data_IF_791036342596
#
_entry.id   IF_791036342596
#
_cell.length_a   1.000
_cell.length_b   1.000
_cell.length_c   1.000
_cell.angle_alpha   90.00
_cell.angle_beta   90.00
_cell.angle_gamma   90.00
#
_symmetry.space_group_name_H-M   'P 1'
#
loop_
_entity.id
_entity.type
_entity.pdbx_description
1 polymer ?
#
# COMPACT_ATOMS: atom_id res chain seq x y z
N UNK A 1 -50.50 12.93 -75.30
CA UNK A 1 -50.25 14.09 -74.80
C UNK A 1 -50.77 14.24 -73.22
N UNK A 2 -49.85 14.74 -72.29
CA UNK A 2 -50.13 14.83 -70.95
C UNK A 2 -50.24 16.20 -70.37
N UNK A 3 -51.67 15.96 -69.36
CA UNK A 3 -51.84 16.94 -67.51
C UNK A 3 -52.63 18.11 -67.88
N UNK A 4 -53.23 19.00 -67.23
CA UNK A 4 -53.23 19.44 -66.33
C UNK A 4 -53.23 18.94 -64.50
N UNK A 5 -51.98 20.03 -63.91
CA UNK A 5 -51.49 20.21 -62.93
C UNK A 5 -52.48 20.31 -61.42
N UNK A 6 -52.51 19.84 -60.11
CA UNK A 6 -53.07 19.87 -59.24
C UNK A 6 -51.93 21.06 -58.48
N UNK A 7 -52.63 22.50 -58.00
CA UNK A 7 -51.38 23.06 -57.34
C UNK A 7 -51.04 22.52 -56.17
N UNK A 8 -49.69 23.15 -55.23
CA UNK A 8 -48.79 22.92 -53.94
C UNK A 8 -49.99 23.71 -53.16
N UNK A 9 -50.12 22.48 -51.90
CA UNK A 9 -50.20 23.20 -50.81
C UNK A 9 -49.36 24.13 -49.75
N UNK A 10 -49.62 24.58 -49.30
CA UNK A 10 -48.28 26.20 -48.27
C UNK A 10 -47.37 24.83 -47.34
N UNK A 11 -46.25 25.53 -47.34
CA UNK A 11 -45.55 25.01 -45.96
C UNK A 11 -46.08 25.73 -44.88
N UNK A 12 -45.61 24.99 -43.40
CA UNK A 12 -45.62 25.08 -42.59
C UNK A 12 -44.13 24.44 -41.70
N UNK A 13 -43.26 25.31 -41.15
CA UNK A 13 -42.47 25.21 -40.65
C UNK A 13 -42.31 24.75 -38.93
N UNK A 14 -41.11 24.17 -38.60
CA UNK A 14 -41.17 23.63 -36.86
C UNK A 14 -41.50 24.39 -35.94
N UNK A 15 -42.40 24.35 -35.01
CA UNK A 15 -42.53 25.61 -33.69
C UNK A 15 -41.37 24.45 -32.95
N UNK A 16 -40.06 25.81 -32.38
CA UNK A 16 -39.71 25.41 -31.39
C UNK A 16 -40.50 26.19 -30.23
N UNK A 17 -40.47 26.03 -28.83
CA UNK A 17 -40.70 26.55 -27.32
C UNK A 17 -40.69 25.47 -26.66
N UNK A 18 -39.67 25.57 -25.43
CA UNK A 18 -40.25 25.12 -24.80
C UNK A 18 -38.40 25.40 -23.63
N UNK A 19 -38.75 26.29 -22.96
CA UNK A 19 -37.08 26.22 -21.60
C UNK A 19 -37.40 25.39 -20.84
N UNK A 20 -36.26 25.38 -20.38
CA UNK A 20 -36.30 23.30 -19.38
C UNK A 20 -37.07 24.23 -17.77
N UNK A 21 -38.01 23.36 -17.74
CA UNK A 21 -38.69 22.99 -16.14
C UNK A 21 -37.98 22.16 -15.95
N UNK A 22 -37.57 22.55 -14.66
CA UNK A 22 -36.81 21.61 -13.04
C UNK A 22 -37.79 20.43 -12.94
N UNK A 23 -37.14 19.52 -13.52
CA UNK A 23 -37.93 17.97 -13.24
C UNK A 23 -37.86 17.51 -12.13
N UNK A 24 -39.02 16.96 -11.70
CA UNK A 24 -39.47 17.10 -9.79
C UNK A 24 -38.70 15.66 -10.08
N UNK A 25 -37.93 15.63 -8.98
CA UNK A 25 -37.16 14.43 -8.46
C UNK A 25 -38.37 13.09 -8.43
N UNK A 26 -37.91 12.46 -9.61
CA UNK A 26 -38.57 11.38 -9.68
C UNK A 26 -38.24 10.45 -8.97
N UNK A 27 -39.29 9.91 -7.55
CA UNK A 27 -38.89 8.85 -7.19
C UNK A 27 -37.93 7.53 -7.94
N UNK A 28 -36.90 7.27 -7.88
CA UNK A 28 -36.35 5.65 -8.83
C UNK A 28 -36.88 4.71 -8.18
N UNK A 29 -37.53 3.96 -8.52
CA UNK A 29 -38.44 2.79 -8.48
C UNK A 29 -37.83 1.78 -7.99
N UNK A 30 -37.35 1.35 -6.84
CA UNK A 30 -36.86 0.51 -5.91
C UNK A 30 -37.13 -1.08 -6.64
N UNK A 31 -37.63 -0.78 -7.32
CA UNK A 31 -37.92 -2.39 -8.04
C UNK A 31 -37.07 -3.12 -7.91
N UNK A 32 -37.45 -4.69 -7.40
CA UNK A 32 -36.72 -6.18 -6.94
C UNK A 32 -35.32 -6.36 -7.96
N UNK A 33 -34.23 -6.58 -7.86
CA UNK A 33 -33.24 -6.72 -9.06
C UNK A 33 -32.53 -8.25 -8.71
N UNK A 34 -33.51 -8.39 -10.14
CA UNK A 34 -33.08 -9.99 -10.30
C UNK A 34 -32.02 -10.26 -10.71
N UNK A 35 -30.96 -9.33 -10.75
CA UNK A 35 -29.53 -9.58 -10.90
C UNK A 35 -28.98 -10.28 -9.96
N UNK A 36 -28.75 -11.62 -9.41
CA UNK A 36 -27.43 -11.72 -8.73
C UNK A 36 -26.22 -11.36 -9.58
N UNK A 37 -25.35 -10.34 -8.69
CA UNK A 37 -24.04 -10.33 -8.89
C UNK A 37 -23.68 -11.11 -9.36
N UNK A 38 -22.57 -11.64 -10.36
CA UNK A 38 -22.05 -12.98 -10.26
C UNK A 38 -20.56 -12.36 -10.26
N UNK A 39 -20.48 -12.34 -9.01
CA UNK A 39 -19.10 -12.76 -8.01
C UNK A 39 -18.25 -13.34 -9.11
N UNK A 40 -17.50 -13.25 -10.51
CA UNK A 40 -16.08 -13.64 -10.69
C UNK A 40 -15.56 -14.29 -9.54
N UNK A 41 -14.77 -15.41 -10.38
CA UNK A 41 -13.71 -16.14 -9.43
C UNK A 41 -12.49 -15.58 -9.56
N UNK A 42 -11.83 -15.00 -8.01
CA UNK A 42 -10.96 -14.50 -8.12
C UNK A 42 -9.56 -14.88 -9.15
N UNK A 43 -9.32 -14.62 -10.20
CA UNK A 43 -8.11 -15.23 -10.66
C UNK A 43 -6.94 -15.39 -9.38
N UNK A 44 -6.09 -16.47 -8.96
CA UNK A 44 -5.04 -16.67 -8.53
C UNK A 44 -3.59 -16.41 -9.08
N UNK A 45 -3.41 -14.88 -9.47
CA UNK A 45 -2.49 -14.65 -10.38
C UNK A 45 -1.46 -15.14 -9.94
N UNK A 46 -0.31 -16.56 -10.63
CA UNK A 46 0.90 -17.08 -10.27
C UNK A 46 1.95 -16.35 -10.14
N UNK A 47 1.98 -15.10 -9.20
CA UNK A 47 3.31 -14.30 -9.10
C UNK A 47 3.80 -15.43 -8.25
N UNK A 48 5.11 -15.41 -8.81
CA UNK A 48 6.14 -16.26 -8.15
C UNK A 48 5.87 -16.37 -6.42
N UNK A 49 5.53 -16.90 -5.88
CA UNK A 49 5.03 -16.20 -4.00
C UNK A 49 6.85 -16.07 -4.06
N UNK A 50 7.68 -15.40 -3.47
CA UNK A 50 8.26 -15.06 -2.71
C UNK A 50 7.69 -15.33 -1.13
N UNK A 51 8.14 -16.35 -0.79
CA UNK A 51 7.81 -17.42 0.19
C UNK A 51 6.90 -16.55 0.62
N UNK A 52 6.40 -17.14 2.36
CA UNK A 52 6.16 -16.26 3.47
C UNK A 52 7.64 -16.17 4.44
N UNK A 53 7.99 -16.64 3.86
CA UNK A 53 9.74 -16.88 3.73
C UNK A 53 10.96 -15.67 3.98
N UNK A 54 10.11 -14.47 2.60
CA UNK A 54 10.89 -12.94 2.89
C UNK A 54 10.92 -12.40 3.71
N UNK A 55 10.68 -12.14 4.80
CA UNK A 55 11.12 -11.26 5.93
C UNK A 55 11.73 -12.26 7.32
N UNK A 56 11.42 -13.24 7.30
CA UNK A 56 12.91 -14.19 7.87
C UNK A 56 13.64 -13.76 7.45
N UNK A 57 13.91 -14.76 6.09
CA UNK A 57 15.35 -13.85 5.37
C UNK A 57 16.09 -12.50 5.80
N UNK A 58 15.41 -11.03 5.55
CA UNK A 58 15.76 -10.51 5.93
C UNK A 58 16.24 -10.23 7.84
N UNK A 59 15.66 -10.87 8.80
CA UNK A 59 15.66 -11.14 9.92
C UNK A 59 17.39 -11.72 10.56
N UNK A 60 17.06 -12.94 9.52
CA UNK A 60 18.34 -14.26 8.95
C UNK A 60 19.68 -13.44 8.57
N UNK A 61 19.34 -12.23 7.10
CA UNK A 61 20.60 -12.05 6.70
C UNK A 61 21.60 -10.92 8.20
N UNK A 62 20.40 -9.98 8.38
CA UNK A 62 21.03 -9.04 9.49
C UNK A 62 21.91 -9.77 10.76
N UNK A 63 21.39 -10.51 11.05
CA UNK A 63 22.04 -11.30 12.20
C UNK A 63 23.20 -12.46 11.66
N UNK A 64 23.20 -12.91 10.48
CA UNK A 64 24.31 -13.63 9.95
C UNK A 64 25.60 -12.32 9.45
N UNK A 65 25.14 -10.92 8.83
CA UNK A 65 25.91 -9.90 8.73
C UNK A 65 26.44 -9.66 10.15
N UNK A 66 25.88 -9.70 11.06
CA UNK A 66 26.11 -9.08 11.95
C UNK A 66 27.03 -10.09 13.04
N UNK A 67 26.97 -11.41 12.83
CA UNK A 67 28.05 -12.64 13.35
C UNK A 67 29.19 -12.61 12.42
N UNK A 68 29.19 -12.35 11.07
CA UNK A 68 30.39 -12.46 10.43
C UNK A 68 31.11 -11.34 10.47
N UNK A 69 30.73 -10.00 10.98
CA UNK A 69 31.48 -8.60 11.48
C UNK A 69 32.17 -9.12 12.58
N UNK A 70 31.27 -9.20 13.46
CA UNK A 70 31.76 -10.20 14.91
C UNK A 70 33.61 -10.93 14.65
N UNK A 71 33.15 -12.15 14.12
CA UNK A 71 33.84 -13.00 13.94
C UNK A 71 35.17 -12.51 12.70
N UNK A 72 34.93 -11.40 12.21
CA UNK A 72 36.33 -11.03 11.30
C UNK A 72 36.66 -9.80 12.07
N UNK A 73 36.42 -9.17 12.89
CA UNK A 73 37.25 -7.81 13.84
C UNK A 73 37.13 -7.91 15.34
N UNK A 74 36.51 -9.28 15.44
CA UNK A 74 36.72 -9.57 17.27
C UNK A 74 38.51 -10.07 17.86
N UNK A 75 39.19 -10.59 16.60
CA UNK A 75 40.09 -10.61 17.14
C UNK A 75 41.28 -9.33 17.05
N UNK A 76 40.90 -7.93 16.27
CA UNK A 76 41.42 -7.10 15.94
C UNK A 76 41.17 -6.18 17.63
N UNK A 77 40.06 -5.96 17.74
CA UNK A 77 39.70 -5.35 18.86
C UNK A 77 40.74 -5.54 20.14
N UNK A 78 41.80 -4.87 20.88
CA UNK A 78 42.46 -4.94 21.25
C UNK A 78 41.85 -4.11 22.57
N UNK A 79 41.35 -2.78 22.20
CA UNK A 79 40.89 -1.60 22.60
C UNK A 79 39.74 -2.02 23.43
N UNK A 80 39.13 -1.40 24.81
CA UNK A 80 37.82 -1.42 25.47
C UNK A 80 36.51 -0.73 24.19
N UNK A 81 37.25 0.23 23.84
CA UNK A 81 36.38 1.35 22.84
C UNK A 81 36.41 0.42 21.44
N UNK A 82 36.89 -0.31 21.48
CA UNK A 82 36.84 -1.24 19.58
C UNK A 82 35.86 -2.01 19.77
N UNK A 83 36.13 -2.85 21.06
CA UNK A 83 35.41 -4.06 21.41
C UNK A 83 33.40 -3.41 21.95
N UNK A 84 33.95 -2.04 22.24
CA UNK A 84 32.56 -1.63 22.48
C UNK A 84 31.71 -1.30 21.03
N UNK A 85 32.50 -0.72 20.45
CA UNK A 85 32.15 -0.64 18.91
C UNK A 85 31.36 -1.79 18.01
N UNK A 86 32.67 -2.67 18.20
CA UNK A 86 32.07 -4.38 17.83
C UNK A 86 30.39 -4.86 18.01
N UNK A 87 30.45 -4.40 20.01
CA UNK A 87 29.06 -4.84 20.08
C UNK A 87 27.87 -3.86 19.80
N UNK A 88 28.04 -2.76 19.34
CA UNK A 88 27.09 -1.66 18.98
C UNK A 88 26.64 -1.99 17.43
N UNK A 89 28.09 -2.29 16.78
CA UNK A 89 28.48 -2.32 15.31
C UNK A 89 26.95 -3.88 15.21
N UNK A 90 27.50 -4.61 15.54
CA UNK A 90 26.80 -6.31 15.47
C UNK A 90 25.17 -6.06 15.76
N UNK A 91 25.31 -5.59 17.09
CA UNK A 91 23.36 -5.33 17.62
C UNK A 91 23.11 -4.54 16.66
N UNK A 92 23.38 -3.44 16.21
CA UNK A 92 22.91 -2.63 15.22
C UNK A 92 22.36 -3.19 13.87
N UNK A 93 23.44 -3.89 12.85
CA UNK A 93 23.05 -4.61 12.06
C UNK A 93 22.11 -6.00 11.84
N UNK A 94 22.03 -6.64 13.66
CA UNK A 94 20.83 -7.69 13.54
C UNK A 94 19.46 -6.93 13.73
N UNK A 95 18.96 -5.45 14.52
CA UNK A 95 18.23 -4.58 14.63
C UNK A 95 17.80 -4.16 13.43
N UNK A 96 19.13 -3.78 12.58
CA UNK A 96 18.50 -3.30 11.15
C UNK A 96 17.66 -3.94 10.37
N UNK A 97 18.48 -5.14 10.51
CA UNK A 97 17.90 -6.48 9.46
C UNK A 97 16.51 -6.85 10.23
N UNK A 98 16.23 -7.08 10.98
CA UNK A 98 14.99 -7.59 11.67
C UNK A 98 14.02 -6.39 11.40
N UNK A 99 14.47 -4.99 11.45
CA UNK A 99 13.38 -3.75 11.07
C UNK A 99 13.36 -3.60 9.54
N UNK A 100 13.99 -4.46 8.68
CA UNK A 100 13.65 -4.99 7.26
C UNK A 100 13.01 -5.82 6.94
N UNK A 101 12.90 -6.63 7.76
CA UNK A 101 12.08 -7.79 7.87
C UNK A 101 10.62 -7.46 8.06
N UNK A 102 10.63 -6.74 9.29
CA UNK A 102 9.57 -5.81 9.78
C UNK A 102 8.83 -5.00 8.53
N UNK A 103 9.00 -3.88 8.11
CA UNK A 103 8.89 -3.18 7.07
C UNK A 103 8.73 -3.81 5.53
N UNK A 104 9.13 -5.23 5.18
CA UNK A 104 8.48 -5.95 4.33
C UNK A 104 7.34 -6.59 4.70
N UNK A 105 7.13 -6.92 5.83
CA UNK A 105 5.90 -7.19 6.32
C UNK A 105 4.76 -6.51 6.37
N UNK A 106 5.00 -4.87 6.93
CA UNK A 106 3.82 -4.13 6.08
C UNK A 106 3.52 -3.73 5.59
N UNK A 107 4.77 -3.85 4.58
CA UNK A 107 4.14 -3.40 2.87
C UNK A 107 3.19 -4.82 2.42
N UNK A 108 2.87 -5.61 3.08
CA UNK A 108 2.75 -7.09 2.42
C UNK A 108 1.30 -6.74 2.97
N UNK A 109 1.12 -6.44 4.51
CA UNK A 109 -0.07 -6.01 5.47
C UNK A 109 -0.88 -5.01 4.33
N UNK A 110 -0.19 -3.81 4.86
CA UNK A 110 -0.48 -2.46 3.59
C UNK A 110 -1.26 -3.17 2.26
N UNK A 111 -0.82 -4.32 1.50
CA UNK A 111 -0.93 -4.43 0.04
C UNK A 111 -2.57 -5.14 0.12
N UNK A 112 -2.72 -5.73 0.79
CA UNK A 112 -3.46 -6.80 1.66
C UNK A 112 -4.94 -5.98 2.13
N UNK A 113 -4.66 -5.41 2.96
CA UNK A 113 -5.69 -4.12 3.30
C UNK A 113 -6.22 -3.09 2.25
N UNK A 114 -4.69 -2.87 1.18
CA UNK A 114 -6.03 -1.87 0.65
C UNK A 114 -6.59 -2.43 -0.63
N UNK A 115 -6.81 -3.83 -1.05
CA UNK A 115 -7.27 -4.89 -1.04
C UNK A 115 -8.92 -5.13 -0.68
N UNK A 116 -8.73 -4.82 0.57
CA UNK A 116 -10.07 -5.30 1.71
C UNK A 116 -10.74 -3.71 2.05
N UNK A 117 -10.12 -2.60 1.40
CA UNK A 117 -10.57 -1.50 1.88
C UNK A 117 -11.46 -0.82 0.82
N UNK A 118 -11.54 -1.02 -0.26
CA UNK A 118 -12.84 -0.81 -0.96
C UNK A 118 -14.42 -1.08 -0.40
N UNK A 119 -14.37 -0.93 1.29
CA UNK A 119 -15.38 -1.60 1.85
C UNK A 119 -15.55 -0.47 2.71
N UNK A 120 -14.59 0.00 3.53
CA UNK A 120 -14.67 1.00 4.68
C UNK A 120 -14.25 2.31 4.82
N UNK A 121 -15.25 3.74 5.80
CA UNK A 121 -15.03 4.70 5.08
C UNK A 121 -13.60 5.36 5.69
N UNK A 122 -12.84 6.38 4.66
CA UNK A 122 -11.13 6.90 5.14
C UNK A 122 -11.05 7.60 5.80
N UNK A 123 -11.77 7.93 6.58
CA UNK A 123 -11.99 9.06 7.64
C UNK A 123 -11.18 8.94 9.17
N UNK A 124 -11.60 7.49 9.37
CA UNK A 124 -10.98 6.55 10.81
C UNK A 124 -9.86 6.23 10.56
N UNK A 125 -8.87 5.79 9.55
CA UNK A 125 -7.69 5.29 9.05
C UNK A 125 -6.78 6.61 9.25
N UNK A 126 -7.20 8.07 8.77
CA UNK A 126 -5.88 8.67 9.04
C UNK A 126 -5.96 9.00 10.41
N UNK A 127 -6.82 9.08 11.50
CA UNK A 127 -6.52 9.08 12.64
C UNK A 127 -6.35 8.12 13.41
N UNK A 128 -6.25 6.82 12.81
CA UNK A 128 -5.72 5.79 13.25
C UNK A 128 -4.33 6.00 12.87
N UNK A 129 -4.14 6.37 11.75
CA UNK A 129 -2.43 6.28 11.00
C UNK A 129 -1.42 7.18 11.40
N UNK A 130 -1.72 8.64 12.36
CA UNK A 130 -0.90 9.29 12.96
C UNK A 130 -0.39 8.98 14.46
N UNK A 131 -1.49 8.05 15.26
CA UNK A 131 -0.48 7.66 16.29
C UNK A 131 -0.52 5.79 15.94
N UNK A 132 -1.05 5.23 14.86
CA UNK A 132 0.00 4.30 14.49
C UNK A 132 1.03 4.53 13.34
N UNK A 133 1.36 5.59 13.34
CA UNK A 133 2.68 6.03 12.45
C UNK A 133 4.22 5.36 12.99
N UNK A 134 4.53 5.63 13.99
CA UNK A 134 5.21 4.77 14.91
C UNK A 134 4.94 2.89 14.97
N UNK A 135 5.08 2.74 13.92
CA UNK A 135 5.23 1.14 13.69
C UNK A 135 6.25 0.43 14.17
N UNK A 136 5.97 -0.76 14.64
CA UNK A 136 7.32 -1.38 15.19
C UNK A 136 8.48 -1.57 14.27
N UNK A 137 8.48 -1.39 12.78
CA UNK A 137 9.39 -1.30 12.37
C UNK A 137 10.70 -0.41 12.36
N UNK A 138 9.42 0.83 12.85
CA UNK A 138 9.76 2.11 12.25
C UNK A 138 11.00 2.67 13.41
N UNK A 139 10.05 2.14 14.57
CA UNK A 139 10.75 2.41 16.04
C UNK A 139 12.38 1.75 15.96
N UNK A 140 12.22 0.10 15.65
CA UNK A 140 13.45 -0.47 15.49
C UNK A 140 14.13 0.26 14.56
N UNK A 141 14.15 0.50 13.10
CA UNK A 141 14.61 1.04 12.73
C UNK A 141 15.44 2.35 13.28
N UNK A 142 14.90 3.16 13.46
CA UNK A 142 15.36 4.24 14.71
C UNK A 142 16.59 3.89 15.43
N UNK A 143 15.97 2.90 16.70
CA UNK A 143 17.12 2.14 17.27
C UNK A 143 18.19 1.65 16.93
N UNK A 144 17.84 1.22 15.74
CA UNK A 144 19.40 0.58 15.01
C UNK A 144 20.14 1.68 14.41
N UNK A 145 19.44 2.74 13.98
CA UNK A 145 20.54 3.75 13.50
C UNK A 145 20.92 4.62 14.67
N UNK A 146 20.65 4.87 15.62
CA UNK A 146 20.86 5.34 16.60
C UNK A 146 21.92 4.57 17.59
N UNK A 147 21.92 2.89 17.21
CA UNK A 147 23.10 2.38 18.03
C UNK A 147 24.05 2.24 17.03
N UNK A 148 24.21 2.39 15.32
CA UNK A 148 25.23 2.72 14.41
C UNK A 148 25.71 3.15 14.81
N UNK A 149 25.07 4.79 14.95
CA UNK A 149 25.98 6.27 15.65
C UNK A 149 26.74 5.87 16.88
N UNK A 150 26.28 5.53 17.76
CA UNK A 150 26.69 5.23 18.95
C UNK A 150 28.58 3.79 19.04
N UNK A 151 27.86 3.03 17.77
CA UNK A 151 28.93 2.18 17.48
C UNK A 151 30.17 3.04 16.77
N UNK A 152 30.03 4.19 15.54
CA UNK A 152 30.92 5.18 15.18
C UNK A 152 31.56 6.62 16.09
N UNK A 153 30.71 6.42 17.55
CA UNK A 153 30.99 7.64 18.04
C UNK A 153 32.23 6.99 19.29
N UNK A 154 31.95 5.35 19.33
CA UNK A 154 32.91 5.24 20.07
C UNK A 154 34.13 4.41 19.60
N UNK A 155 34.22 4.19 18.15
CA UNK A 155 35.00 3.87 17.57
C UNK A 155 36.34 4.53 17.23
#
# INVERSE_FOLDING_TARGET
>A
PPQPAEPPAPGATPAPSGVPGAAPEGHRSTGPVTGRPRIGARRPFPTTRMGPWAPVAGAVLGLFAGLVVALLLGGVAEDFQERLALVFLTVGLGMLGASGALLADEVRLVRRGAREAGIRPAWVEATANLINGLTPARLLLLASAFVLFLAAYVS
#
